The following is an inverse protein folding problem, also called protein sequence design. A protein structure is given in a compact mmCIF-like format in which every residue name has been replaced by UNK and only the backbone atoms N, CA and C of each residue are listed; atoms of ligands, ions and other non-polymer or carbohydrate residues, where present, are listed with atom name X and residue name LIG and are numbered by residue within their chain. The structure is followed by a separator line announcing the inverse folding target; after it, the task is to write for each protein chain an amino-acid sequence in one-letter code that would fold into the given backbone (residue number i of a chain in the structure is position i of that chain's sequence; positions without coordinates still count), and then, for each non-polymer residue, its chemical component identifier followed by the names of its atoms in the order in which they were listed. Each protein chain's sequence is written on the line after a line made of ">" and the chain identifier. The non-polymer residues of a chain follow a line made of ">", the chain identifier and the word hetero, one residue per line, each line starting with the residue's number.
data_IF_997207478656
#
_entry.id   IF_997207478656
#
_cell.length_a   1.000
_cell.length_b   1.000
_cell.length_c   1.000
_cell.angle_alpha   90.00
_cell.angle_beta   90.00
_cell.angle_gamma   90.00
#
_symmetry.space_group_name_H-M   'P 1'
#
loop_
_entity.id
_entity.type
_entity.pdbx_description
1 polymer ?
#
# COMPACT_ATOMS: atom_id res chain seq x y z
N UNK A 1 43.77 -15.71 9.77
CA UNK A 1 42.56 -15.11 9.41
C UNK A 1 42.79 -13.42 9.54
N UNK A 2 42.69 -12.90 8.30
CA UNK A 2 42.21 -11.71 8.88
C UNK A 2 41.23 -10.63 9.21
N UNK A 3 41.43 -10.13 10.30
CA UNK A 3 40.16 -9.56 10.82
C UNK A 3 39.69 -8.31 9.54
N UNK A 4 39.08 -8.05 8.86
CA UNK A 4 38.25 -7.40 8.03
C UNK A 4 37.39 -5.99 9.02
N UNK A 5 38.52 -4.81 9.16
CA UNK A 5 37.58 -3.68 9.90
C UNK A 5 36.45 -3.88 9.50
N UNK A 6 35.31 -3.52 10.84
CA UNK A 6 33.76 -3.03 10.55
C UNK A 6 33.78 -1.58 9.22
N UNK A 7 33.10 -1.85 8.44
CA UNK A 7 33.19 -0.54 7.82
C UNK A 7 31.65 0.24 7.85
N UNK A 8 32.12 0.89 9.44
CA UNK A 8 31.36 1.66 10.14
C UNK A 8 31.06 3.26 9.28
N UNK A 9 30.13 3.44 8.39
CA UNK A 9 29.57 4.49 7.93
C UNK A 9 28.23 4.36 8.65
N UNK A 10 27.64 5.81 9.48
CA UNK A 10 26.18 5.51 9.84
C UNK A 10 25.30 4.95 9.14
N UNK A 11 24.01 4.33 9.40
CA UNK A 11 22.88 3.81 9.08
C UNK A 11 22.04 4.49 8.00
N UNK A 12 22.35 5.56 8.18
CA UNK A 12 21.66 6.67 7.43
C UNK A 12 22.77 7.13 6.69
N UNK A 13 23.63 7.23 6.03
CA UNK A 13 24.73 7.60 4.89
C UNK A 13 24.33 6.33 4.09
N UNK A 14 24.46 4.89 4.40
CA UNK A 14 24.41 4.46 3.44
C UNK A 14 22.69 4.18 2.51
N UNK A 15 21.70 4.47 3.75
CA UNK A 15 20.32 5.11 2.85
C UNK A 15 20.63 5.86 2.15
N UNK A 16 20.95 7.29 2.09
CA UNK A 16 20.97 8.25 1.01
C UNK A 16 21.76 7.85 -0.03
N UNK A 17 22.69 7.49 0.19
CA UNK A 17 23.84 6.04 -0.64
C UNK A 17 23.08 5.51 -2.04
N UNK A 18 21.92 5.09 -1.06
CA UNK A 18 20.89 4.22 -2.05
C UNK A 18 19.81 4.86 -2.84
N UNK A 19 19.01 5.75 -1.69
CA UNK A 19 18.53 7.04 -2.62
C UNK A 19 19.13 7.49 -3.72
N UNK A 20 19.82 7.89 -3.49
CA UNK A 20 20.70 8.93 -4.58
C UNK A 20 21.04 7.51 -5.82
N UNK A 21 21.08 6.97 -5.73
CA UNK A 21 21.29 5.76 -6.85
C UNK A 21 20.25 4.95 -7.90
N UNK A 22 18.91 5.13 -6.58
CA UNK A 22 17.27 4.79 -6.85
C UNK A 22 17.11 6.61 -7.66
N UNK A 23 17.44 7.59 -7.38
CA UNK A 23 15.97 9.30 -7.86
C UNK A 23 16.99 9.21 -8.76
N UNK A 24 18.34 8.64 -9.14
CA UNK A 24 19.09 9.44 -10.55
C UNK A 24 18.06 9.48 -11.61
N UNK A 25 18.44 10.15 -12.41
CA UNK A 25 17.27 10.72 -13.58
C UNK A 25 17.42 9.66 -14.95
N UNK A 26 18.35 8.91 -14.55
CA UNK A 26 18.88 7.97 -15.92
C UNK A 26 18.19 6.42 -15.36
N UNK A 27 17.63 6.12 -14.60
CA UNK A 27 17.42 4.40 -13.88
C UNK A 27 16.30 4.02 -14.60
N UNK A 28 17.02 3.28 -15.50
CA UNK A 28 16.36 2.41 -16.76
C UNK A 28 16.10 1.38 -15.55
N UNK A 29 14.21 1.49 -15.47
CA UNK A 29 13.95 0.29 -14.69
C UNK A 29 13.44 -1.10 -15.65
N UNK A 30 13.91 -0.98 -16.52
CA UNK A 30 13.87 -2.24 -17.63
C UNK A 30 15.64 -3.00 -17.26
N UNK A 31 16.16 -2.16 -16.77
CA UNK A 31 17.97 -2.85 -16.44
C UNK A 31 18.09 -3.88 -15.33
N UNK A 32 18.26 -5.19 -16.21
CA UNK A 32 18.49 -5.98 -15.06
C UNK A 32 19.47 -5.81 -14.07
N UNK A 33 20.73 -5.26 -14.56
CA UNK A 33 21.87 -5.00 -13.82
C UNK A 33 21.49 -3.76 -12.68
N UNK A 34 20.69 -3.47 -13.00
CA UNK A 34 20.03 -1.85 -11.71
C UNK A 34 19.43 -2.87 -10.47
N UNK A 35 18.25 -3.36 -11.13
CA UNK A 35 17.50 -4.12 -10.04
C UNK A 35 18.80 -4.83 -9.19
N UNK A 36 19.50 -5.64 -9.90
CA UNK A 36 20.80 -6.45 -9.28
C UNK A 36 21.13 -5.75 -8.19
N UNK A 37 21.66 -4.49 -8.67
CA UNK A 37 22.51 -3.50 -8.09
C UNK A 37 22.07 -2.71 -6.51
N UNK A 38 20.18 -2.23 -7.09
CA UNK A 38 19.68 -1.99 -5.90
C UNK A 38 19.41 -3.09 -4.78
N UNK A 39 19.62 -4.22 -5.16
CA UNK A 39 19.04 -6.00 -4.46
C UNK A 39 19.64 -6.32 -3.71
N UNK A 40 21.44 -6.08 -4.50
CA UNK A 40 22.63 -6.86 -3.76
C UNK A 40 23.18 -5.31 -2.99
N UNK A 41 22.82 -4.21 -2.77
CA UNK A 41 23.72 -3.68 -1.93
C UNK A 41 22.16 -3.05 -0.57
N UNK A 42 20.75 -3.38 -0.91
CA UNK A 42 19.70 -3.16 0.27
C UNK A 42 20.34 -4.57 1.01
N UNK A 43 20.47 -5.99 0.71
CA UNK A 43 20.46 -7.40 1.58
C UNK A 43 21.93 -7.23 2.05
N UNK A 44 23.13 -6.21 1.60
CA UNK A 44 24.38 -6.59 2.13
C UNK A 44 24.84 -5.31 3.01
N UNK A 45 24.13 -4.45 2.62
CA UNK A 45 24.01 -2.79 3.10
C UNK A 45 23.23 -2.04 4.25
N UNK A 46 21.87 -2.50 3.79
CA UNK A 46 20.72 -1.98 4.79
C UNK A 46 20.30 -2.92 5.25
N UNK A 47 20.01 -4.16 5.14
CA UNK A 47 19.39 -5.15 5.71
C UNK A 47 19.95 -5.66 7.05
N UNK A 48 21.47 -5.84 6.89
CA UNK A 48 22.22 -5.89 8.47
C UNK A 48 22.20 -4.71 9.31
N UNK A 49 21.94 -3.55 9.49
CA UNK A 49 22.03 -3.03 10.38
C UNK A 49 20.54 -1.57 10.57
N UNK A 50 20.13 -2.21 9.44
CA UNK A 50 18.41 -1.46 9.25
C UNK A 50 17.48 -2.25 11.22
N UNK A 51 17.06 -0.71 11.44
CA UNK A 51 15.82 -1.87 12.31
C UNK A 51 15.02 -2.19 11.66
N UNK A 52 14.71 -3.28 12.58
CA UNK A 52 12.86 -3.93 11.81
C UNK A 52 11.75 -2.84 11.82
N UNK A 53 11.92 -1.64 12.56
CA UNK A 53 10.79 -0.85 13.13
C UNK A 53 10.93 0.24 12.46
N UNK A 54 12.19 0.29 10.85
CA UNK A 54 12.52 1.08 10.75
C UNK A 54 11.51 1.63 9.37
N UNK A 55 10.33 3.05 8.84
CA UNK A 55 9.75 2.89 7.61
C UNK A 55 11.10 2.95 6.58
N UNK A 56 11.34 2.27 5.80
CA UNK A 56 11.90 2.34 4.45
C UNK A 56 12.07 4.14 3.61
N UNK A 57 12.97 4.62 3.27
CA UNK A 57 12.76 6.10 2.83
C UNK A 57 11.35 5.96 1.30
N UNK A 58 10.92 7.07 1.25
CA UNK A 58 10.05 7.15 0.21
C UNK A 58 10.26 6.53 -1.00
N UNK A 59 11.74 7.59 -2.08
CA UNK A 59 11.87 6.34 -2.97
C UNK A 59 12.00 4.84 -3.21
N UNK A 60 12.44 4.56 -1.99
CA UNK A 60 12.82 3.05 -1.70
C UNK A 60 11.46 2.02 -1.73
N UNK A 61 10.31 2.83 -1.54
CA UNK A 61 8.80 2.28 -1.78
C UNK A 61 8.25 2.30 -2.90
N UNK A 62 8.66 2.93 -3.60
CA UNK A 62 8.28 3.85 -4.61
C UNK A 62 8.81 2.64 -5.68
N UNK A 63 9.81 2.82 -5.43
CA UNK A 63 10.93 1.98 -6.54
C UNK A 63 10.66 0.05 -6.32
N UNK A 64 9.90 -0.40 -5.30
CA UNK A 64 9.29 -1.49 -4.65
C UNK A 64 7.84 -1.64 -5.19
N UNK A 65 7.60 -0.42 -4.95
CA UNK A 65 6.18 -0.76 -5.74
C UNK A 65 5.57 -0.67 -7.58
N UNK A 66 6.79 -0.12 -7.89
CA UNK A 66 7.01 -0.03 -9.31
C UNK A 66 7.65 -1.61 -10.04
N UNK A 67 8.39 -1.87 -9.34
CA UNK A 67 9.06 -3.25 -9.61
C UNK A 67 8.16 -4.50 -9.09
N UNK A 68 7.07 -4.18 -8.74
CA UNK A 68 6.28 -5.07 -8.66
C UNK A 68 5.00 -5.23 -10.17
N UNK A 69 4.90 -3.73 -10.33
CA UNK A 69 3.70 -3.52 -11.14
C UNK A 69 4.08 -3.41 -12.43
N UNK A 70 5.38 -3.60 -12.69
CA UNK A 70 5.75 -3.24 -13.99
C UNK A 70 6.60 -4.31 -14.62
N UNK A 71 6.30 -4.98 -15.75
CA UNK A 71 5.76 -4.75 -17.04
C UNK A 71 4.30 -4.89 -16.70
N UNK A 72 4.10 -6.01 -16.14
CA UNK A 72 3.13 -6.60 -15.44
C UNK A 72 2.63 -6.90 -13.97
N UNK A 73 1.76 -6.30 -13.43
CA UNK A 73 1.26 -6.65 -12.08
C UNK A 73 1.25 -8.43 -11.77
N UNK A 74 2.22 -8.81 -11.04
CA UNK A 74 2.54 -10.18 -10.57
C UNK A 74 1.23 -10.37 -9.22
N UNK A 75 0.30 -11.16 -9.90
CA UNK A 75 -0.85 -11.22 -8.60
C UNK A 75 0.07 -12.27 -7.10
N UNK A 76 0.22 -12.96 -7.47
CA UNK A 76 1.42 -13.48 -6.18
C UNK A 76 2.40 -12.24 -5.08
N UNK A 77 2.43 -11.43 -5.54
CA UNK A 77 3.19 -10.28 -4.66
C UNK A 77 2.13 -9.42 -4.49
N UNK A 78 1.09 -9.47 -4.52
CA UNK A 78 0.16 -8.49 -4.28
C UNK A 78 0.23 -8.68 -2.55
N UNK A 79 0.10 -9.17 -1.45
CA UNK A 79 0.40 -9.48 -0.07
C UNK A 79 1.64 -8.45 0.13
N UNK A 80 2.66 -8.73 -0.60
CA UNK A 80 3.81 -7.62 -0.22
C UNK A 80 3.31 -5.74 -0.65
N UNK A 81 2.52 -5.67 -1.69
CA UNK A 81 2.20 -4.74 -2.36
C UNK A 81 1.13 -3.91 -1.74
N UNK A 82 0.58 -4.77 -0.81
CA UNK A 82 -0.61 -4.19 0.45
C UNK A 82 0.54 -3.30 1.70
N UNK A 83 1.37 -4.53 1.59
CA UNK A 83 2.43 -3.80 3.06
C UNK A 83 3.17 -2.55 2.51
N UNK A 84 3.69 -2.38 1.22
CA UNK A 84 4.04 -1.40 0.71
C UNK A 84 3.41 -0.03 0.59
N UNK A 85 1.90 -0.23 0.18
CA UNK A 85 0.59 0.78 0.52
C UNK A 85 0.72 1.25 1.57
N UNK A 86 0.58 0.09 2.62
CA UNK A 86 0.20 0.43 3.90
C UNK A 86 1.31 1.52 4.39
N UNK A 87 2.44 1.74 4.21
CA UNK A 87 4.01 2.22 4.65
C UNK A 87 3.43 3.25 3.86
N UNK A 88 3.25 3.77 2.35
CA UNK A 88 3.07 4.84 1.68
C UNK A 88 1.83 5.64 2.12
N UNK A 89 0.70 4.87 2.97
CA UNK A 89 -0.31 5.46 3.55
C UNK A 89 0.40 6.10 4.52
N UNK A 90 1.26 5.59 5.46
CA UNK A 90 2.13 6.18 6.61
C UNK A 90 2.68 7.24 6.74
N UNK A 91 2.99 7.63 5.26
CA UNK A 91 4.13 8.74 4.86
C UNK A 91 3.24 9.91 4.57
N UNK A 92 2.08 9.54 3.74
CA UNK A 92 0.97 10.55 3.48
C UNK A 92 0.48 11.21 4.67
N UNK A 93 0.30 10.28 5.05
CA UNK A 93 -0.12 10.74 6.92
C UNK A 93 0.87 11.56 7.67
N UNK A 94 1.95 11.04 7.84
CA UNK A 94 2.91 12.15 8.71
C UNK A 94 3.31 13.54 8.21
N UNK A 95 3.49 13.63 6.36
CA UNK A 95 3.88 14.51 5.60
C UNK A 95 2.18 15.68 5.82
N UNK A 96 1.36 15.01 6.08
CA UNK A 96 -0.08 15.74 6.00
C UNK A 96 -0.25 15.93 7.60
N UNK A 97 0.56 15.66 8.85
CA UNK A 97 0.46 16.58 9.81
C UNK A 97 1.73 17.27 10.26
N UNK A 98 2.73 16.52 9.92
CA UNK A 98 3.91 17.99 9.59
C UNK A 98 3.65 19.16 9.14
N UNK A 99 2.62 19.00 8.25
CA UNK A 99 2.25 20.29 7.42
C UNK A 99 1.68 21.20 8.02
N UNK A 100 0.51 20.37 8.71
CA UNK A 100 -0.30 20.93 9.76
C UNK A 100 0.01 21.76 10.74
N UNK A 101 1.02 21.31 11.29
CA UNK A 101 2.30 21.77 12.68
C UNK A 101 2.96 22.85 12.11
N UNK A 102 3.56 22.68 10.70
CA UNK A 102 4.09 24.07 10.33
C UNK A 102 3.11 25.03 10.04
N UNK A 103 1.63 24.58 10.18
CA UNK A 103 0.56 26.00 9.92
C UNK A 103 0.70 26.61 10.85
N UNK A 104 0.43 25.82 11.59
CA UNK A 104 -0.09 25.99 13.31
C UNK A 104 1.13 27.18 13.69
N UNK A 105 2.46 26.44 13.68
CA UNK A 105 3.45 27.68 14.05
C UNK A 105 3.56 28.69 13.48
N UNK A 106 3.40 29.05 12.29
CA UNK A 106 3.34 30.10 11.03
C UNK A 106 2.31 31.05 11.72
N UNK A 107 1.04 30.57 12.18
CA UNK A 107 -0.04 31.36 12.62
C UNK A 107 -0.24 31.89 14.09
N UNK A 108 0.52 31.02 14.99
CA UNK A 108 0.75 31.31 15.82
C UNK A 108 2.20 32.39 16.64
N UNK A 109 3.06 31.97 15.04
CA UNK A 109 3.87 33.39 15.16
C UNK A 109 4.10 34.68 15.22
N UNK A 110 2.73 34.47 14.15
CA UNK A 110 2.04 35.96 13.54
C UNK A 110 1.44 36.66 14.84
N UNK A 111 0.58 35.84 15.51
CA UNK A 111 0.32 36.91 16.66
C UNK A 111 0.83 37.27 17.77
N UNK A 112 2.52 36.81 18.12
CA UNK A 112 2.79 36.47 19.12
C UNK A 112 4.11 37.91 18.81
N UNK A 113 3.99 38.58 17.59
CA UNK A 113 5.27 39.73 17.58
C UNK A 113 6.86 39.06 18.30
N UNK A 114 6.55 38.16 18.21
CA UNK A 114 8.19 37.30 18.33
C UNK A 114 8.87 37.26 17.48
N UNK A 115 10.09 38.28 16.69
CA UNK A 115 10.73 37.95 15.52
C UNK A 115 11.41 37.18 14.92
N UNK A 116 11.74 36.61 15.75
CA UNK A 116 12.89 35.15 15.46
C UNK A 116 12.33 33.94 15.01
N UNK A 117 10.89 33.69 14.39
CA UNK A 117 10.81 32.72 13.47
C UNK A 117 10.16 33.16 12.28
N UNK A 118 11.35 32.11 11.31
CA UNK A 118 11.40 32.45 9.90
C UNK A 118 9.75 32.55 9.49
N UNK A 119 9.12 33.19 9.02
CA UNK A 119 7.47 32.90 8.93
C UNK A 119 7.66 32.39 6.84
N UNK A 120 6.61 31.44 6.83
CA UNK A 120 6.59 31.19 5.53
C UNK A 120 5.91 31.84 4.59
N UNK A 121 6.51 32.27 3.06
CA UNK A 121 6.05 33.08 2.21
C UNK A 121 4.73 32.50 2.06
N UNK A 122 3.70 33.54 1.69
CA UNK A 122 2.63 33.31 1.13
C UNK A 122 2.05 32.62 0.14
N UNK A 123 3.00 32.02 -1.14
CA UNK A 123 2.96 31.13 -1.23
C UNK A 123 2.83 29.52 -1.22
N UNK A 124 3.73 29.29 -0.16
CA UNK A 124 4.39 28.33 0.62
C UNK A 124 3.01 27.83 1.23
N UNK A 125 2.58 28.75 1.86
CA UNK A 125 1.67 28.48 2.46
C UNK A 125 0.07 28.21 2.37
N UNK A 126 0.18 29.02 1.03
CA UNK A 126 -1.26 28.50 0.07
C UNK A 126 -0.94 26.94 -0.68
N UNK A 127 0.08 26.81 -1.06
CA UNK A 127 0.86 25.56 -1.53
C UNK A 127 0.43 24.34 0.03
N UNK A 128 0.87 24.35 1.27
CA UNK A 128 0.63 23.82 1.90
C UNK A 128 -0.75 23.69 2.72
N UNK A 129 -1.46 24.48 3.15
CA UNK A 129 -3.11 24.52 3.03
C UNK A 129 -3.61 24.10 1.97
N UNK A 130 -3.48 23.92 0.75
CA UNK A 130 -4.11 23.05 -0.76
C UNK A 130 -3.82 21.85 -0.41
N UNK A 131 -2.38 21.49 0.25
CA UNK A 131 -2.24 19.77 0.78
C UNK A 131 -2.62 19.24 1.91
N UNK A 132 -2.78 20.03 2.66
CA UNK A 132 -3.85 19.32 3.96
C UNK A 132 -5.34 20.00 3.89
N UNK A 133 -5.77 20.29 3.44
CA UNK A 133 -7.88 20.43 2.75
C UNK A 133 -8.35 19.38 3.14
N UNK A 134 -8.86 19.30 4.59
CA UNK A 134 -9.91 17.76 4.48
C UNK A 134 -10.39 17.40 3.65
N UNK A 135 -11.23 18.09 2.95
CA UNK A 135 -11.86 17.06 1.74
C UNK A 135 -10.94 16.65 0.40
N UNK A 136 -9.66 17.11 0.51
CA UNK A 136 -8.40 16.55 -0.50
C UNK A 136 -7.87 14.64 0.55
N UNK A 137 -7.47 15.59 2.26
CA UNK A 137 -7.12 14.57 2.33
C UNK A 137 -7.75 13.11 2.69
N UNK A 138 -9.32 13.47 2.62
CA UNK A 138 -10.61 12.71 2.96
C UNK A 138 -10.76 11.58 1.23
N UNK A 139 -10.58 12.20 0.28
CA UNK A 139 -10.16 11.63 -1.52
C UNK A 139 -9.45 10.73 -0.95
N UNK A 140 -8.49 11.35 -0.87
CA UNK A 140 -6.73 10.54 -0.75
C UNK A 140 -7.16 9.08 -0.11
N UNK A 141 -7.23 9.34 1.00
CA UNK A 141 -8.00 7.88 1.88
C UNK A 141 -8.71 7.13 1.22
N UNK A 142 -10.00 7.59 0.86
CA UNK A 142 -11.06 6.52 -0.03
C UNK A 142 -9.99 6.08 -1.12
N UNK A 143 -9.21 6.70 -2.12
CA UNK A 143 -8.44 6.51 -3.22
C UNK A 143 -8.09 4.89 -2.46
N UNK A 144 -7.11 5.18 -1.47
CA UNK A 144 -6.15 4.62 -0.79
C UNK A 144 -6.73 3.34 -0.41
N UNK A 145 -8.50 3.26 0.45
CA UNK A 145 -9.25 2.12 0.81
C UNK A 145 -9.22 1.16 -0.80
N UNK A 146 -10.26 2.30 -1.97
CA UNK A 146 -10.66 1.57 -2.94
C UNK A 146 -9.64 0.48 -2.96
N UNK A 147 -8.00 1.16 -3.10
CA UNK A 147 -6.87 0.24 -3.55
C UNK A 147 -6.57 -0.84 -3.31
N UNK A 148 -6.81 -1.02 -1.45
CA UNK A 148 -6.85 -2.53 -0.44
C UNK A 148 -7.52 -3.44 -1.07
N UNK A 149 -8.68 -2.66 -1.38
CA UNK A 149 -9.54 -4.05 -1.53
C UNK A 149 -9.53 -4.68 -3.13
N UNK A 150 -9.61 -3.51 -4.01
CA UNK A 150 -9.09 -3.72 -5.39
C UNK A 150 -7.92 -5.23 -5.37
N UNK A 151 -6.87 -4.53 -4.73
CA UNK A 151 -6.12 -5.40 -4.48
C UNK A 151 -6.10 -7.07 -3.89
N UNK A 152 -6.80 -6.76 -2.66
CA UNK A 152 -7.08 -8.17 -1.83
C UNK A 152 -8.25 -8.66 -2.69
N UNK A 153 -9.32 -8.35 -3.65
CA UNK A 153 -10.28 -9.36 -4.72
C UNK A 153 -9.38 -9.47 -5.56
N UNK A 154 -8.58 -8.82 -6.31
CA UNK A 154 -7.30 -9.11 -7.46
C UNK A 154 -6.57 -10.93 -6.78
N UNK A 155 -6.25 -10.52 -5.67
CA UNK A 155 -5.36 -11.60 -4.79
C UNK A 155 -6.16 -12.88 -4.70
N UNK A 156 -7.31 -13.04 -3.91
CA UNK A 156 -8.55 -13.89 -4.05
C UNK A 156 -8.73 -14.73 -5.50
N UNK A 157 -8.87 -13.40 -6.71
CA UNK A 157 -9.26 -14.93 -8.07
C UNK A 157 -8.45 -15.19 -7.88
N UNK A 158 -7.05 -14.89 -8.00
CA UNK A 158 -5.56 -15.53 -8.56
C UNK A 158 -5.41 -16.52 -7.62
N UNK A 159 -5.47 -16.68 -6.12
CA UNK A 159 -5.80 -17.91 -5.29
C UNK A 159 -6.74 -19.09 -6.05
N UNK A 160 -7.73 -18.79 -6.00
CA UNK A 160 -9.01 -19.64 -6.70
C UNK A 160 -8.37 -20.30 -7.26
N UNK A 161 -7.69 -19.63 -8.60
CA UNK A 161 -7.11 -20.14 -9.92
C UNK A 161 -6.16 -21.19 -9.78
N UNK A 162 -5.30 -20.98 -8.37
CA UNK A 162 -3.75 -21.75 -8.35
C UNK A 162 -3.82 -22.49 -7.51
N UNK A 163 -5.01 -22.32 -6.54
CA UNK A 163 -5.28 -23.45 -5.29
C UNK A 163 -4.86 -24.92 -5.40
N UNK A 164 -4.18 -25.28 -4.91
CA UNK A 164 -3.62 -26.35 -4.62
C UNK A 164 -4.69 -27.43 -2.67
N UNK A 165 -5.42 -27.71 -3.13
CA UNK A 165 -5.66 -28.12 -1.38
C UNK A 165 -4.71 -29.27 -0.59
N UNK A 166 -3.74 -29.47 -1.11
CA UNK A 166 -2.54 -30.55 -0.49
C UNK A 166 -1.43 -29.30 0.00
N UNK A 167 -1.31 -28.22 -0.48
CA UNK A 167 -0.12 -27.55 -0.24
C UNK A 167 -0.65 -25.95 -0.10
N UNK A 168 -1.94 -25.33 -0.54
CA UNK A 168 -1.91 -24.12 0.20
C UNK A 168 -2.74 -24.24 1.86
N UNK A 169 -2.85 -23.11 2.10
CA UNK A 169 -4.05 -22.99 3.32
C UNK A 169 -5.10 -22.40 2.37
N UNK A 170 -6.72 -22.80 3.78
CA UNK A 170 -7.74 -22.86 3.16
C UNK A 170 -7.98 -21.24 2.76
N UNK A 171 -8.71 -21.09 1.57
CA UNK A 171 -8.65 -19.36 0.97
C UNK A 171 -9.63 -18.86 1.55
N UNK A 172 -10.33 -19.49 2.80
CA UNK A 172 -10.92 -18.80 3.88
C UNK A 172 -9.89 -17.76 4.59
N UNK A 173 -8.80 -18.02 4.57
CA UNK A 173 -7.46 -17.75 5.72
C UNK A 173 -7.35 -16.60 4.86
N UNK A 174 -7.49 -16.44 3.32
CA UNK A 174 -7.06 -14.92 2.45
C UNK A 174 -8.18 -14.63 3.03
N UNK A 175 -9.57 -14.46 3.29
CA UNK A 175 -10.53 -13.86 3.47
C UNK A 175 -10.63 -12.82 4.91
N UNK A 176 -10.18 -14.16 5.82
CA UNK A 176 -10.02 -13.32 7.26
C UNK A 176 -8.81 -12.24 7.01
N UNK A 177 -7.81 -12.31 6.52
CA UNK A 177 -6.38 -11.70 6.39
C UNK A 177 -7.10 -10.40 5.63
N UNK A 178 -7.84 -10.21 4.54
CA UNK A 178 -8.23 -9.33 3.68
C UNK A 178 -9.46 -8.47 4.12
N UNK A 179 -10.49 -9.37 4.86
CA UNK A 179 -11.70 -9.06 5.16
C UNK A 179 -12.23 -9.15 6.36
N UNK A 180 -11.14 -8.75 7.55
CA UNK A 180 -11.61 -9.72 8.84
C UNK A 180 -12.93 -8.75 9.19
N UNK A 181 -13.60 -7.51 8.74
CA UNK A 181 -14.67 -7.09 9.39
C UNK A 181 -15.99 -8.03 8.78
N UNK A 182 -16.01 -8.96 8.10
CA UNK A 182 -16.92 -9.10 7.28
C UNK A 182 -17.43 -10.86 8.43
N UNK A 183 -16.42 -11.11 9.25
CA UNK A 183 -16.68 -12.19 10.02
C UNK A 183 -16.79 -12.24 11.76
N UNK A 184 -16.32 -10.69 11.80
CA UNK A 184 -16.53 -10.19 13.52
C UNK A 184 -17.87 -10.78 14.01
N UNK A 185 -18.53 -11.11 13.42
CA UNK A 185 -20.06 -11.48 14.20
C UNK A 185 -20.14 -12.80 14.43
N UNK A 186 -19.26 -13.43 13.89
CA UNK A 186 -19.17 -15.09 13.82
C UNK A 186 -19.86 -15.84 14.67
N UNK A 187 -20.19 -16.91 15.38
CA UNK A 187 -20.41 -17.22 16.97
C UNK A 187 -18.74 -17.86 17.04
N UNK A 188 -18.61 -18.58 15.88
CA UNK A 188 -16.97 -18.95 16.42
C UNK A 188 -16.28 -18.14 17.20
N UNK A 189 -15.63 -18.18 18.28
CA UNK A 189 -14.75 -17.72 18.99
C UNK A 189 -13.41 -17.75 18.22
N UNK A 190 -12.82 -19.09 17.80
CA UNK A 190 -11.83 -19.08 16.92
C UNK A 190 -11.40 -17.89 15.96
N UNK A 191 -12.44 -17.88 14.90
CA UNK A 191 -12.63 -16.92 13.88
C UNK A 191 -12.51 -15.81 14.41
N UNK A 192 -13.37 -15.56 15.31
CA UNK A 192 -13.09 -14.21 15.49
C UNK A 192 -11.76 -13.52 16.52
N UNK A 193 -10.79 -14.76 17.11
CA UNK A 193 -9.40 -14.22 17.43
C UNK A 193 -8.87 -13.71 15.89
N UNK A 194 -9.03 -15.27 15.09
CA UNK A 194 -8.28 -14.85 13.81
C UNK A 194 -8.47 -13.43 13.08
N UNK A 195 -9.53 -12.57 13.05
CA UNK A 195 -10.11 -11.75 12.87
C UNK A 195 -9.43 -10.51 13.41
N UNK A 196 -9.63 -10.95 15.01
CA UNK A 196 -9.12 -9.45 15.88
C UNK A 196 -7.82 -9.65 15.36
N UNK A 197 -6.65 -10.63 15.25
CA UNK A 197 -5.17 -10.62 14.85
C UNK A 197 -5.12 -10.13 13.62
N UNK A 198 -6.13 -10.26 12.80
CA UNK A 198 -5.81 -10.01 11.09
C UNK A 198 -5.75 -8.38 11.20
N UNK A 199 -6.52 -8.21 11.84
CA UNK A 199 -7.11 -6.28 11.66
C UNK A 199 -5.62 -6.00 12.80
N UNK A 200 -5.04 -6.20 13.99
CA UNK A 200 -4.40 -5.77 14.69
C UNK A 200 -2.68 -6.18 14.04
N UNK A 201 -2.47 -7.01 13.57
CA UNK A 201 -1.51 -7.21 12.40
C UNK A 201 -1.02 -7.29 11.46
N UNK A 202 -1.81 -6.58 10.31
CA UNK A 202 -2.04 -6.10 8.95
C UNK A 202 -1.82 -4.73 8.70
N UNK A 203 -0.35 -4.20 8.20
CA UNK A 203 -0.76 -2.99 8.34
C UNK A 203 -1.37 -2.01 7.67
N UNK A 204 -2.20 -2.60 6.64
CA UNK A 204 -3.34 -2.20 5.78
C UNK A 204 -4.51 -2.20 6.10
N UNK A 205 -4.81 -2.15 7.56
CA UNK A 205 -5.88 -2.15 8.43
C UNK A 205 -5.75 -1.39 9.53
N UNK A 206 -4.82 -0.69 9.08
CA UNK A 206 -4.21 0.33 10.48
C UNK A 206 -5.27 1.79 10.20
N UNK A 207 -5.55 2.35 11.58
CA UNK A 207 -6.57 3.03 11.72
C UNK A 207 -8.11 3.54 10.72
N UNK A 208 -8.66 2.48 10.54
CA UNK A 208 -10.07 1.88 9.67
C UNK A 208 -10.83 2.77 10.82
N UNK A 209 -11.62 3.80 9.96
CA UNK A 209 -12.91 4.16 10.63
C UNK A 209 -14.33 3.14 10.55
N UNK A 210 -15.20 3.32 11.28
CA UNK A 210 -16.36 2.72 11.15
C UNK A 210 -17.17 2.36 10.02
N UNK A 211 -16.78 3.52 9.13
CA UNK A 211 -17.67 3.40 7.89
C UNK A 211 -16.61 2.36 6.98
N UNK A 212 -15.19 2.68 7.08
CA UNK A 212 -14.25 1.45 6.50
C UNK A 212 -14.49 -0.05 6.88
N UNK A 213 -14.57 0.25 8.17
CA UNK A 213 -15.10 -1.12 8.66
C UNK A 213 -16.20 -1.68 7.94
N UNK A 214 -17.44 -0.65 8.03
CA UNK A 214 -18.29 -1.35 7.02
C UNK A 214 -18.06 -1.13 5.49
N UNK A 215 -17.23 -0.96 5.04
CA UNK A 215 -17.19 -1.45 3.61
C UNK A 215 -15.99 -2.15 3.42
N UNK A 216 -15.37 -2.42 4.06
CA UNK A 216 -14.26 -3.77 4.43
C UNK A 216 -15.62 -4.85 4.81
N UNK A 217 -16.63 -4.89 5.61
CA UNK A 217 -17.47 -6.01 5.17
C UNK A 217 -17.99 -6.26 4.22
N UNK A 218 -18.88 -5.22 3.37
CA UNK A 218 -19.23 -5.33 2.22
C UNK A 218 -18.58 -6.08 0.80
N UNK A 219 -17.00 -5.65 0.67
CA UNK A 219 -16.44 -6.29 0.21
C UNK A 219 -15.99 -7.63 0.25
N UNK A 220 -15.93 -8.10 1.91
CA UNK A 220 -15.86 -9.77 2.05
C UNK A 220 -17.06 -10.52 1.77
N UNK A 221 -18.20 -9.55 1.95
CA UNK A 221 -19.09 -10.26 1.13
C UNK A 221 -19.16 -10.63 -0.43
N UNK A 222 -18.71 -9.78 -0.68
CA UNK A 222 -18.39 -9.84 -2.17
C UNK A 222 -17.53 -11.21 -2.73
N UNK A 223 -16.52 -10.95 -2.09
CA UNK A 223 -15.81 -12.04 -1.76
C UNK A 223 -15.81 -13.62 -1.73
N UNK A 224 -16.50 -13.18 -0.54
CA UNK A 224 -17.18 -15.17 -0.17
C UNK A 224 -18.43 -15.34 -1.42
N UNK A 225 -19.25 -14.16 -1.56
CA UNK A 225 -20.02 -14.61 -3.16
C UNK A 225 -19.19 -14.74 -4.25
N UNK A 226 -18.46 -14.52 -5.02
CA UNK A 226 -17.83 -14.52 -5.74
C UNK A 226 -16.56 -16.53 -5.55
N UNK A 227 -16.29 -16.56 -4.59
CA UNK A 227 -15.65 -18.25 -4.30
C UNK A 227 -17.15 -18.95 -3.95
N UNK A 228 -18.39 -18.85 -3.47
CA UNK A 228 -19.11 -19.68 -3.55
C UNK A 228 -19.53 -19.96 -4.82
N UNK A 229 -19.96 -18.92 -5.40
CA UNK A 229 -20.65 -19.44 -6.81
C UNK A 229 -19.08 -20.10 -7.58
N UNK A 230 -17.72 -19.48 -7.26
CA UNK A 230 -16.96 -20.00 -8.43
C UNK A 230 -16.99 -21.84 -7.84
N UNK A 231 -17.00 -21.71 -6.73
CA UNK A 231 -17.53 -23.33 -6.26
C UNK A 231 -18.59 -24.06 -6.78
N UNK A 232 -19.50 -23.53 -6.49
CA UNK A 232 -20.55 -24.11 -7.24
C UNK A 232 -20.67 -24.15 -8.75
N UNK A 233 -20.21 -22.94 -9.56
CA UNK A 233 -19.51 -23.34 -11.04
C UNK A 233 -18.59 -24.64 -11.08
N UNK A 234 -17.83 -24.80 -10.27
CA UNK A 234 -16.92 -26.15 -10.45
C UNK A 234 -17.62 -27.40 -10.70
N UNK A 235 -18.36 -27.74 -9.23
CA UNK A 235 -19.03 -29.02 -9.44
C UNK A 235 -20.05 -29.12 -10.37
N UNK A 236 -20.80 -28.06 -11.11
CA UNK A 236 -22.35 -28.44 -11.97
C UNK A 236 -21.93 -26.79 -12.50
N UNK A 237 -21.09 -26.59 -13.70
CA UNK A 237 -21.09 -25.50 -15.10
C UNK A 237 -22.37 -25.50 -15.43
N UNK A 238 -22.94 -26.47 -16.06
CA UNK A 238 -24.20 -26.18 -16.35
C UNK A 238 -25.67 -26.17 -15.94
N UNK A 239 -26.01 -26.13 -14.20
CA UNK A 239 -26.81 -26.39 -13.74
C UNK A 239 -26.43 -24.58 -13.16
N UNK A 240 -25.21 -24.45 -12.80
CA UNK A 240 -25.24 -22.90 -12.20
C UNK A 240 -25.52 -21.78 -13.75
N UNK A 241 -25.09 -22.29 -14.79
CA UNK A 241 -25.30 -21.35 -15.71
C UNK A 241 -27.02 -21.20 -16.23
N UNK A 242 -27.54 -22.41 -15.47
CA UNK A 242 -29.22 -22.50 -16.22
C UNK A 242 -29.74 -21.35 -15.25
N UNK A 243 -29.74 -21.73 -13.65
CA UNK A 243 -29.78 -21.23 -12.10
C UNK A 243 -30.17 -19.59 -12.72
N UNK A 244 -28.58 -19.24 -13.10
CA UNK A 244 -27.92 -17.99 -13.42
C UNK A 244 -28.72 -17.02 -14.72
N UNK A 245 -28.75 -18.22 -15.73
CA UNK A 245 -29.92 -17.26 -17.06
C UNK A 245 -28.12 -17.13 -18.02
N UNK A 246 -27.11 -17.52 -17.94
CA UNK A 246 -25.88 -16.94 -18.20
C UNK A 246 -25.92 -18.46 -19.61
N UNK A 247 -24.80 -17.87 -20.26
CA UNK A 247 -24.20 -18.78 -21.12
C UNK A 247 -23.37 -19.62 -21.06
N UNK A 248 -23.93 -21.25 -20.93
CA UNK A 248 -23.14 -22.28 -20.83
C UNK A 248 -21.78 -22.51 -21.95
N UNK A 249 -21.69 -21.67 -22.91
CA UNK A 249 -20.33 -21.68 -23.78
C UNK A 249 -19.50 -20.55 -23.14
N UNK A 250 -19.77 -19.41 -21.99
CA UNK A 250 -19.12 -18.32 -21.35
C UNK A 250 -17.79 -19.52 -20.75
N UNK A 251 -16.68 -18.70 -20.59
CA UNK A 251 -15.40 -19.00 -20.24
C UNK A 251 -15.64 -18.41 -18.17
N UNK A 252 -14.64 -19.13 -17.86
CA UNK A 252 -15.06 -18.37 -16.16
C UNK A 252 -14.57 -17.08 -16.07
N UNK A 253 -13.72 -16.51 -16.41
CA UNK A 253 -13.10 -15.41 -17.01
C UNK A 253 -14.48 -14.57 -17.25
N UNK A 254 -15.38 -14.68 -18.20
CA UNK A 254 -16.63 -13.89 -18.08
C UNK A 254 -17.58 -14.36 -17.21
N UNK A 255 -17.59 -15.12 -16.77
CA UNK A 255 -18.91 -15.39 -15.54
C UNK A 255 -18.58 -14.91 -14.14
N UNK A 256 -16.98 -14.75 -14.04
CA UNK A 256 -16.30 -14.05 -12.21
C UNK A 256 -15.11 -13.40 -13.14
N UNK A 257 -15.06 -12.30 -13.66
CA UNK A 257 -14.26 -11.33 -14.25
C UNK A 257 -13.25 -11.18 -12.78
N UNK A 258 -11.99 -11.18 -13.16
CA UNK A 258 -10.98 -10.43 -11.65
C UNK A 258 -11.60 -9.08 -11.63
N UNK A 259 -10.75 -8.27 -10.84
CA UNK A 259 -10.62 -7.13 -10.99
C UNK A 259 -9.78 -6.37 -11.64
N UNK A 260 -9.59 -5.81 -12.97
CA UNK A 260 -8.84 -5.21 -14.00
C UNK A 260 -7.12 -4.97 -13.19
N UNK A 261 -6.80 -5.57 -13.44
CA UNK A 261 -4.85 -5.67 -13.04
C UNK A 261 -4.18 -3.72 -13.50
N UNK A 262 -4.91 -3.37 -14.80
CA UNK A 262 -4.27 -2.24 -15.38
C UNK A 262 -4.57 -1.44 -14.59
N UNK A 263 -6.08 -0.72 -14.67
CA UNK A 263 -6.69 0.09 -13.73
C UNK A 263 -6.35 -0.02 -12.50
N UNK A 264 -5.70 -1.01 -11.75
CA UNK A 264 -5.37 -1.06 -10.19
C UNK A 264 -4.18 -0.38 -10.51
N UNK A 265 -3.06 -0.96 -11.46
CA UNK A 265 -1.93 -0.60 -11.11
C UNK A 265 -1.93 1.19 -11.42
N UNK A 266 -2.39 1.34 -12.53
CA UNK A 266 -2.26 3.20 -12.80
C UNK A 266 -3.16 3.99 -11.72
N UNK A 267 -3.79 3.35 -11.18
CA UNK A 267 -4.66 4.03 -9.96
C UNK A 267 -3.26 3.72 -8.76
N UNK A 268 -2.75 2.89 -8.60
CA UNK A 268 -1.49 3.35 -7.70
C UNK A 268 -0.56 3.84 -7.71
N UNK A 269 -0.09 4.07 -9.13
CA UNK A 269 0.93 5.09 -9.68
C UNK A 269 0.23 6.29 -9.55
N UNK A 270 -0.32 6.64 -10.14
CA UNK A 270 -1.52 7.92 -9.50
C UNK A 270 -1.54 8.39 -8.16
N UNK A 271 -1.63 7.48 -6.97
CA UNK A 271 -1.79 7.85 -5.72
C UNK A 271 -0.16 7.99 -5.28
N UNK A 272 0.50 7.25 -5.94
CA UNK A 272 1.89 7.46 -5.41
C UNK A 272 2.75 8.72 -5.74
N UNK A 273 2.19 9.56 -6.97
CA UNK A 273 2.60 10.63 -7.37
C UNK A 273 1.92 12.01 -6.83
N UNK A 274 0.73 11.45 -5.90
CA UNK A 274 0.31 12.42 -5.16
C UNK A 274 0.77 12.50 -3.65
N UNK A 275 1.49 11.58 -3.29
CA UNK A 275 2.16 11.36 -1.76
C UNK A 275 3.71 11.56 -2.20
N UNK A 276 4.16 11.08 -3.38
CA UNK A 276 5.81 12.18 -3.61
C UNK A 276 5.81 13.74 -4.39
N UNK A 277 4.60 13.87 -4.33
CA UNK A 277 4.22 15.30 -4.72
C UNK A 277 4.41 16.51 -3.15
N UNK A 278 3.28 15.57 -2.54
CA UNK A 278 3.07 16.30 -0.75
C UNK A 278 4.45 16.29 -0.13
N UNK A 279 5.10 15.13 -0.47
CA UNK A 279 6.67 14.47 0.42
C UNK A 279 7.49 15.82 -0.21
N UNK A 280 7.53 15.99 -1.45
CA UNK A 280 8.43 16.71 -1.58
C UNK A 280 8.27 18.14 -1.65
N UNK A 281 7.52 18.62 -2.12
CA UNK A 281 6.57 19.84 -1.36
C UNK A 281 7.18 20.56 -0.11
N UNK A 282 7.17 19.57 0.82
CA UNK A 282 7.32 19.75 2.61
C UNK A 282 8.87 19.55 2.62
N UNK A 283 9.45 18.32 1.72
CA UNK A 283 11.13 18.70 1.88
C UNK A 283 11.65 20.01 1.70
N UNK A 284 11.29 20.73 -0.13
CA UNK A 284 11.53 21.52 -0.50
C UNK A 284 11.71 22.86 0.88
N UNK A 285 10.30 22.92 1.44
CA UNK A 285 10.05 24.30 2.24
C UNK A 285 11.17 23.63 3.50
N UNK A 286 11.09 22.69 3.80
CA UNK A 286 11.86 22.36 5.01
C UNK A 286 13.12 23.24 4.50
N UNK A 287 14.39 22.71 3.35
CA UNK A 287 15.55 22.89 3.12
C UNK A 287 16.03 24.17 2.84
N UNK A 288 14.66 25.18 2.40
CA UNK A 288 14.71 26.41 1.99
C UNK A 288 15.06 27.32 3.35
N UNK A 289 14.58 26.99 4.31
CA UNK A 289 14.86 27.45 6.20
C UNK A 289 15.95 27.17 6.47
N UNK A 290 16.85 26.30 6.52
CA UNK A 290 18.04 25.88 7.04
C UNK A 290 18.96 26.94 6.24
#
# INVERSE_FOLDING_TARGET
>A
MASIPPRTGPPQARVDKLVKHITQQDADYSNIHFHRTVYSYVKDKIVPTASSSACPPLPVIVYAIRNILEPTCLPALVPRLLQLLAHLEAIRTDSANKIRTILDLDASSSDSGAHNTPSLSKEDREVLETLVRPSRLQAQRTIFRKLIHGCCMLHIHHLWRTFDPNRDPPLTAAIIDYFPAFLTRDPDPDLRASCARALAERPWHHALSPAELEENRAVGVQAAEFMVGAARYVEDPHGYCEEHALDPGASFDELFPPPDPETISATIMRFVEKVELAYDTLQSILDDSE
#
